data_IF_237772938098
#
_entry.id   IF_237772938098
#
_cell.length_a   1.000
_cell.length_b   1.000
_cell.length_c   1.000
_cell.angle_alpha   90.00
_cell.angle_beta   90.00
_cell.angle_gamma   90.00
#
_symmetry.space_group_name_H-M   'P 1'
#
loop_
_entity.id
_entity.type
_entity.pdbx_description
1 polymer ?
#
# COMPACT_ATOMS: atom_id res chain seq x y z
N UNK A 1 20.70 -9.51 4.53
CA UNK A 1 21.18 -9.40 6.20
C UNK A 1 22.04 -7.93 6.41
N UNK A 2 23.39 -7.89 5.88
CA UNK A 2 23.74 -6.67 6.26
C UNK A 2 23.61 -5.36 5.87
N UNK A 3 22.94 -5.33 4.60
CA UNK A 3 22.40 -4.19 4.32
C UNK A 3 21.03 -3.97 5.22
N UNK A 4 20.25 -5.09 5.64
CA UNK A 4 19.01 -4.71 6.30
C UNK A 4 19.71 -3.95 7.84
N UNK A 5 21.06 -4.50 8.39
CA UNK A 5 21.51 -3.97 9.34
C UNK A 5 22.21 -2.77 9.79
N UNK A 6 22.66 -2.15 8.65
CA UNK A 6 22.88 -1.09 8.26
C UNK A 6 22.05 -0.04 7.66
N UNK A 7 20.83 -0.39 7.21
CA UNK A 7 19.82 0.82 7.26
C UNK A 7 19.27 0.84 8.45
N UNK A 8 19.07 0.04 9.22
CA UNK A 8 18.44 0.26 10.97
C UNK A 8 19.38 0.90 11.52
N UNK A 9 20.12 0.61 11.60
CA UNK A 9 21.02 1.49 11.82
C UNK A 9 21.18 3.24 11.98
N UNK A 10 21.16 2.93 10.51
CA UNK A 10 21.41 4.34 10.07
C UNK A 10 19.47 5.47 10.37
N UNK A 11 18.40 4.43 10.12
CA UNK A 11 16.89 4.65 10.26
C UNK A 11 17.20 5.19 12.27
N UNK A 12 17.38 4.40 12.66
CA UNK A 12 17.53 4.57 14.55
C UNK A 12 18.73 5.63 14.69
N UNK A 13 19.63 6.54 14.34
CA UNK A 13 20.26 6.99 14.57
C UNK A 13 20.09 8.38 14.40
N UNK A 14 19.12 8.20 13.17
CA UNK A 14 18.04 9.84 12.78
C UNK A 14 17.24 9.93 13.84
N UNK A 15 16.25 8.96 14.37
CA UNK A 15 15.12 9.03 15.49
C UNK A 15 15.96 9.37 16.95
N UNK A 16 17.25 9.34 16.85
CA UNK A 16 18.05 9.66 18.26
C UNK A 16 18.23 10.90 17.67
N UNK A 17 18.65 11.71 16.63
CA UNK A 17 19.45 13.21 16.42
C UNK A 17 18.18 13.88 17.06
N UNK A 18 16.92 13.71 17.06
CA UNK A 18 15.77 14.83 17.42
C UNK A 18 15.43 15.63 16.11
N UNK A 19 15.98 15.18 15.04
CA UNK A 19 15.76 15.97 13.88
C UNK A 19 14.15 15.83 13.29
N UNK A 20 13.46 16.49 13.05
CA UNK A 20 12.46 16.41 12.46
C UNK A 20 11.95 15.29 11.18
N UNK A 21 11.20 14.51 11.61
CA UNK A 21 10.45 13.66 10.73
C UNK A 21 9.41 13.88 9.93
N UNK A 22 9.15 13.67 8.23
CA UNK A 22 7.57 13.80 8.09
C UNK A 22 7.16 12.27 8.21
N UNK A 23 5.55 12.49 8.60
CA UNK A 23 5.19 11.17 8.32
C UNK A 23 5.13 10.77 6.88
N UNK A 24 5.22 9.00 6.44
CA UNK A 24 5.56 8.69 5.50
C UNK A 24 4.91 8.73 4.30
N UNK A 25 3.19 8.76 5.01
CA UNK A 25 2.67 8.70 3.97
C UNK A 25 0.80 9.25 4.32
N UNK A 26 0.09 9.33 3.90
CA UNK A 26 -1.60 9.69 4.46
C UNK A 26 -2.01 8.62 5.43
N UNK A 27 -1.58 7.36 5.18
CA UNK A 27 -2.17 6.06 6.02
C UNK A 27 -1.70 5.88 7.19
N UNK A 28 -0.02 6.16 6.95
CA UNK A 28 0.61 5.47 7.50
C UNK A 28 1.24 6.81 8.86
N UNK A 29 1.42 6.54 10.01
CA UNK A 29 1.15 7.92 10.68
C UNK A 29 2.89 7.46 11.68
N UNK A 30 3.71 6.19 11.65
CA UNK A 30 5.23 6.03 11.95
C UNK A 30 5.97 5.53 11.03
N UNK A 31 6.64 6.25 11.04
CA UNK A 31 7.73 5.77 10.06
C UNK A 31 9.20 7.10 9.80
N UNK A 32 9.57 7.24 8.22
CA UNK A 32 10.49 8.66 7.92
C UNK A 32 10.32 8.19 6.27
N UNK A 33 10.02 9.22 5.75
CA UNK A 33 10.94 9.45 4.42
C UNK A 33 12.41 9.28 4.09
N UNK A 34 12.89 8.78 3.52
CA UNK A 34 14.29 8.38 2.87
C UNK A 34 14.98 9.72 1.87
N UNK A 35 14.18 9.49 1.47
CA UNK A 35 14.36 11.37 0.32
C UNK A 35 14.94 12.52 1.47
N UNK A 36 14.14 12.65 2.17
CA UNK A 36 14.26 13.73 3.28
C UNK A 36 15.31 13.77 4.31
N UNK A 37 15.84 12.63 4.58
CA UNK A 37 16.80 12.15 5.76
C UNK A 37 18.22 12.48 4.28
N UNK A 38 18.65 12.62 3.72
CA UNK A 38 19.83 12.67 2.79
C UNK A 38 20.07 11.45 2.27
N UNK A 39 19.38 10.11 1.98
CA UNK A 39 19.27 9.53 1.11
C UNK A 39 19.00 9.52 0.00
N UNK A 40 18.03 10.71 -0.55
CA UNK A 40 17.51 10.52 -1.75
C UNK A 40 18.49 9.97 -3.24
N UNK A 41 20.42 10.65 -3.67
CA UNK A 41 20.74 10.19 -4.43
C UNK A 41 21.20 8.41 -4.29
N UNK A 42 20.69 8.26 -2.87
CA UNK A 42 20.82 6.06 -2.88
C UNK A 42 20.26 5.82 -3.42
N UNK A 43 18.65 6.11 -3.39
CA UNK A 43 17.22 5.64 -3.79
C UNK A 43 17.19 5.99 -5.15
N UNK A 44 17.46 6.85 -6.20
CA UNK A 44 17.69 7.25 -7.12
C UNK A 44 18.78 5.70 -7.79
N UNK A 45 19.58 5.55 -6.82
CA UNK A 45 20.89 4.92 -7.39
C UNK A 45 19.71 3.03 -7.81
N UNK A 46 19.41 2.84 -6.44
CA UNK A 46 18.41 1.85 -6.10
C UNK A 46 17.14 1.84 -7.12
N UNK A 47 16.46 2.85 -7.71
CA UNK A 47 15.34 2.63 -8.71
C UNK A 47 16.08 2.18 -10.06
N UNK A 48 17.15 2.65 -10.34
CA UNK A 48 17.92 2.64 -11.31
C UNK A 48 18.24 0.88 -11.64
N UNK A 49 18.95 0.04 -10.63
CA UNK A 49 18.92 -0.71 -10.27
C UNK A 49 18.45 -1.94 -10.09
N UNK A 50 16.72 -1.57 -9.78
CA UNK A 50 15.30 -2.41 -10.01
C UNK A 50 14.53 -1.66 -10.91
N UNK A 51 15.06 -1.13 -12.09
CA UNK A 51 14.69 -0.85 -13.25
C UNK A 51 13.96 -2.08 -14.35
N UNK A 52 15.62 -3.01 -14.29
CA UNK A 52 14.83 -4.15 -15.18
C UNK A 52 14.28 -4.94 -14.82
N UNK A 53 13.63 -5.22 -13.45
CA UNK A 53 12.66 -6.45 -13.34
C UNK A 53 11.40 -5.35 -13.39
N UNK A 54 11.75 -4.28 -13.62
CA UNK A 54 10.22 -3.39 -13.69
C UNK A 54 10.01 -3.69 -15.06
N UNK A 55 10.66 -3.59 -16.30
CA UNK A 55 10.42 -3.99 -17.18
C UNK A 55 10.10 -4.85 -17.88
N UNK A 56 10.92 -6.08 -17.20
CA UNK A 56 10.63 -7.35 -17.51
C UNK A 56 9.43 -7.88 -16.83
N UNK A 57 8.59 -7.59 -15.88
CA UNK A 57 7.39 -8.03 -15.02
C UNK A 57 5.97 -7.54 -15.49
N UNK A 58 6.16 -5.90 -16.14
CA UNK A 58 4.79 -4.74 -16.34
C UNK A 58 5.78 -4.20 -17.46
N UNK A 59 5.85 -4.77 -18.75
CA UNK A 59 6.03 -3.39 -19.53
C UNK A 59 5.32 -2.22 -19.82
N UNK A 60 5.34 -1.28 -19.72
CA UNK A 60 4.82 0.09 -19.33
C UNK A 60 4.88 0.41 -18.21
N UNK A 61 3.68 0.06 -17.18
CA UNK A 61 3.68 0.64 -15.70
C UNK A 61 5.15 0.41 -14.91
N UNK A 62 6.02 -0.50 -15.64
CA UNK A 62 7.33 -1.05 -14.43
C UNK A 62 8.74 -0.13 -15.75
N UNK A 63 8.40 0.40 -17.02
CA UNK A 63 9.74 1.05 -17.81
C UNK A 63 9.91 2.26 -17.61
N UNK A 64 11.00 2.72 -17.33
CA UNK A 64 11.30 4.28 -17.76
C UNK A 64 11.43 5.11 -16.43
N UNK A 65 11.25 4.72 -15.10
CA UNK A 65 10.85 5.49 -13.92
C UNK A 65 11.81 6.59 -13.68
N UNK A 66 11.12 7.35 -13.54
CA UNK A 66 11.60 8.90 -13.68
C UNK A 66 11.17 9.70 -12.74
N UNK A 67 10.39 9.03 -11.73
CA UNK A 67 10.45 9.53 -10.12
C UNK A 67 10.13 8.79 -8.95
N UNK A 68 10.16 8.59 -7.59
CA UNK A 68 10.41 7.91 -6.55
C UNK A 68 9.79 8.47 -5.43
N UNK A 69 9.38 8.23 -4.25
CA UNK A 69 8.59 7.95 -2.79
C UNK A 69 9.59 7.01 -2.29
N UNK A 70 10.48 6.99 -1.45
CA UNK A 70 10.72 5.71 -0.54
C UNK A 70 10.52 6.81 1.03
N UNK A 71 10.11 5.16 1.30
CA UNK A 71 9.77 5.50 3.11
C UNK A 71 10.34 4.15 3.60
N UNK A 72 10.12 4.30 5.08
CA UNK A 72 9.73 3.46 6.13
C UNK A 72 9.03 3.23 6.41
N UNK A 73 8.04 2.41 7.10
CA UNK A 73 7.02 2.08 7.62
C UNK A 73 7.47 1.33 9.05
N UNK A 74 6.59 1.48 9.94
CA UNK A 74 6.70 0.90 11.79
C UNK A 74 5.75 0.52 11.73
N UNK A 75 5.54 -0.60 12.42
CA UNK A 75 4.78 -1.22 13.29
C UNK A 75 5.21 -1.60 14.47
N UNK A 76 4.36 -1.31 15.72
CA UNK A 76 4.81 -1.55 17.00
C UNK A 76 3.44 -1.31 17.62
N UNK A 77 3.45 -2.12 18.78
CA UNK A 77 2.47 -1.52 20.02
C UNK A 77 2.24 -0.34 20.12
N UNK A 78 1.35 -0.05 20.83
CA UNK A 78 0.93 2.06 20.91
C UNK A 78 1.02 2.80 19.51
N UNK A 79 1.32 2.22 18.82
CA UNK A 79 1.19 2.69 16.88
C UNK A 79 0.61 1.91 16.58
N UNK A 80 1.01 2.29 15.04
CA UNK A 80 0.09 1.35 13.95
C UNK A 80 0.40 -0.27 14.45
N UNK A 81 -0.50 -0.77 13.76
CA UNK A 81 -0.11 -2.35 13.98
C UNK A 81 -0.30 -2.99 12.59
N UNK A 82 -1.21 -2.26 12.06
CA UNK A 82 -1.11 -2.87 10.64
C UNK A 82 -1.92 -1.86 9.62
N UNK A 83 -2.25 -1.79 8.56
CA UNK A 83 -3.08 -1.38 7.80
C UNK A 83 -3.90 -1.33 6.94
N UNK A 84 -5.18 -0.65 6.48
CA UNK A 84 -6.05 -1.12 5.64
C UNK A 84 -5.95 -1.45 4.59
N UNK A 85 -6.95 -1.55 3.92
CA UNK A 85 -6.80 -2.30 2.23
C UNK A 85 -7.01 -0.94 1.65
N UNK A 86 -5.62 -1.11 0.51
CA UNK A 86 -5.61 0.11 -0.19
C UNK A 86 -5.21 -0.23 -1.50
N UNK A 87 -4.42 0.86 -2.29
CA UNK A 87 -3.89 0.69 -3.43
C UNK A 87 -2.59 2.22 -3.52
N UNK A 88 -1.20 1.63 -3.78
CA UNK A 88 -0.24 2.53 -3.67
C UNK A 88 -0.37 3.69 -4.53
N UNK A 89 -0.35 4.54 -4.21
CA UNK A 89 -0.27 5.91 -5.33
C UNK A 89 1.44 5.92 -6.12
N UNK A 90 2.00 4.48 -7.10
CA UNK A 90 2.94 4.30 -7.48
C UNK A 90 2.35 3.42 -8.61
N UNK A 91 3.40 3.63 -9.62
CA UNK A 91 2.85 2.44 -11.02
C UNK A 91 3.72 0.84 -10.50
N UNK A 92 4.50 0.65 -9.71
CA UNK A 92 4.93 0.00 -9.06
C UNK A 92 6.03 0.41 -7.91
N UNK A 93 5.32 -0.37 -6.72
CA UNK A 93 6.08 -0.96 -5.53
C UNK A 93 6.46 -2.18 -5.39
N UNK A 94 8.07 -2.03 -4.53
CA UNK A 94 9.33 -2.68 -4.03
C UNK A 94 8.90 -2.26 -2.55
N UNK A 95 8.52 -3.41 -1.71
CA UNK A 95 8.74 -3.25 -0.32
C UNK A 95 9.10 -4.90 0.61
N UNK A 96 10.24 -4.36 1.15
CA UNK A 96 11.46 -4.72 1.39
C UNK A 96 11.37 -4.99 3.53
N UNK A 97 11.24 -6.51 3.57
CA UNK A 97 10.83 -6.46 5.10
C UNK A 97 12.55 -6.27 5.63
N UNK A 98 13.11 -5.26 6.50
CA UNK A 98 14.03 -4.82 7.14
C UNK A 98 13.90 -5.95 8.49
N UNK A 99 12.97 -6.56 8.93
CA UNK A 99 12.98 -7.44 9.86
C UNK A 99 12.67 -6.91 11.18
N UNK A 100 13.91 -7.01 12.60
CA UNK A 100 13.31 -6.77 13.96
C UNK A 100 12.49 -8.09 14.23
N UNK A 101 12.27 -8.12 15.66
CA UNK A 101 11.70 -9.30 16.38
C UNK A 101 10.18 -8.96 16.33
N UNK A 102 9.38 -9.44 15.30
CA UNK A 102 7.78 -9.50 15.40
C UNK A 102 7.54 -10.73 14.94
N UNK A 103 6.14 -10.98 15.19
CA UNK A 103 5.03 -11.95 15.10
C UNK A 103 3.45 -11.56 14.18
N UNK A 104 3.01 -12.27 13.17
CA UNK A 104 2.08 -11.81 12.66
C UNK A 104 2.33 -10.98 11.29
N UNK A 105 1.45 -10.20 10.89
CA UNK A 105 1.54 -9.25 10.13
C UNK A 105 1.37 -9.65 8.44
N UNK A 106 0.93 -10.29 8.33
CA UNK A 106 0.56 -10.91 6.75
C UNK A 106 0.19 -9.94 5.75
N UNK A 107 1.06 -10.19 4.09
CA UNK A 107 0.54 -8.99 3.50
C UNK A 107 -0.77 -9.39 2.69
N UNK A 108 -2.14 -9.03 2.99
CA UNK A 108 -2.82 -9.56 2.17
C UNK A 108 -3.00 -8.91 0.87
N UNK A 109 -3.29 -9.52 -0.37
CA UNK A 109 -3.26 -9.30 -1.72
C UNK A 109 -4.94 -9.76 -2.72
N UNK A 110 -4.95 -8.70 -3.10
CA UNK A 110 -6.75 -8.78 -3.76
C UNK A 110 -6.28 -8.50 -5.10
N UNK A 111 -6.90 -8.58 -5.77
CA UNK A 111 -7.45 -8.29 -7.38
C UNK A 111 -6.75 -6.86 -7.99
N UNK A 112 -6.64 -6.73 -9.06
CA UNK A 112 -5.91 -5.25 -9.38
C UNK A 112 -7.31 -4.79 -9.58
N UNK A 113 -7.07 -3.10 -9.43
CA UNK A 113 -8.15 -2.02 -9.12
C UNK A 113 -8.69 -2.22 -10.23
N UNK A 114 -10.14 -2.42 -10.64
CA UNK A 114 -10.73 -2.63 -11.92
C UNK A 114 -11.22 -3.25 -12.72
N UNK A 115 -10.42 -4.75 -11.87
CA UNK A 115 -10.50 -6.02 -12.62
C UNK A 115 -11.93 -6.61 -11.97
N UNK A 116 -12.60 -7.71 -12.54
CA UNK A 116 -13.88 -8.08 -11.61
C UNK A 116 -13.70 -8.36 -10.52
N UNK A 117 -12.64 -9.03 -10.37
CA UNK A 117 -12.24 -10.23 -9.04
C UNK A 117 -11.12 -9.01 -7.99
N UNK A 118 -11.61 -7.45 -8.62
CA UNK A 118 -10.11 -6.31 -7.79
C UNK A 118 -10.49 -6.85 -6.12
N UNK A 119 -11.94 -7.29 -5.23
CA UNK A 119 -11.75 -7.03 -4.14
C UNK A 119 -12.16 -8.66 -3.63
N UNK A 120 -11.57 -9.71 -4.16
CA UNK A 120 -11.50 -10.99 -3.88
C UNK A 120 -9.72 -11.24 -3.49
N UNK A 121 -9.50 -12.46 -2.51
CA UNK A 121 -8.61 -12.30 -1.44
C UNK A 121 -7.99 -12.91 -2.92
N UNK A 122 -6.02 -12.92 -2.87
CA UNK A 122 -5.35 -13.69 -4.45
C UNK A 122 -4.72 -14.33 -3.66
N UNK A 123 -3.78 -13.63 -2.80
CA UNK A 123 -2.18 -13.88 -1.97
C UNK A 123 -2.62 -13.44 -0.55
N UNK A 124 -1.62 -14.69 0.32
CA UNK A 124 -1.25 -13.85 1.29
C UNK A 124 0.28 -13.87 2.00
N UNK A 125 1.05 -13.02 1.79
CA UNK A 125 2.52 -13.48 1.92
C UNK A 125 3.22 -12.85 3.45
N UNK A 126 3.89 -13.88 3.63
CA UNK A 126 4.86 -13.91 5.33
C UNK A 126 5.69 -12.94 5.08
N UNK A 127 6.23 -12.16 5.66
CA UNK A 127 7.34 -11.51 5.73
C UNK A 127 8.93 -12.04 6.04
N UNK A 128 9.48 -11.88 5.80
CA UNK A 128 10.93 -12.23 6.03
C UNK A 128 11.61 -11.36 5.61
N UNK A 129 12.93 -11.35 6.50
CA UNK A 129 13.75 -10.50 6.61
C UNK A 129 14.51 -10.51 5.03
N UNK A 130 15.20 -9.12 4.55
CA UNK A 130 15.80 -8.83 3.28
C UNK A 130 15.05 -9.38 2.07
N UNK A 131 14.07 -9.92 1.93
CA UNK A 131 13.25 -10.28 1.08
C UNK A 131 12.10 -9.27 0.51
N UNK A 132 12.25 -9.10 -0.63
CA UNK A 132 11.26 -7.72 -1.50
C UNK A 132 10.21 -8.46 -2.21
N UNK A 133 8.67 -8.40 -1.78
CA UNK A 133 7.94 -7.74 -2.87
C UNK A 133 7.75 -7.04 -3.43
N UNK A 134 7.47 -7.06 -4.51
CA UNK A 134 7.07 -6.01 -6.05
C UNK A 134 5.42 -6.43 -6.55
N UNK A 135 5.13 -5.36 -6.40
CA UNK A 135 3.56 -5.25 -7.34
C UNK A 135 3.53 -3.96 -7.89
N UNK A 136 1.86 -4.07 -8.75
CA UNK A 136 2.00 -2.93 -9.31
C UNK A 136 0.83 -2.14 -7.64
N UNK A 137 1.25 -0.70 -8.21
CA UNK A 137 0.29 -0.33 -7.08
C UNK A 137 -0.54 -0.14 -7.57
N UNK A 138 -1.73 -0.70 -8.44
CA UNK A 138 -3.06 -0.25 -8.76
C UNK A 138 -3.15 -2.04 -8.05
N UNK A 139 -2.44 -2.88 -7.61
CA UNK A 139 -2.93 -4.24 -6.80
C UNK A 139 -3.47 -4.01 -5.44
N UNK A 140 -4.83 -4.32 -5.48
CA UNK A 140 -5.19 -3.77 -4.22
C UNK A 140 -4.87 -4.79 -3.02
N UNK A 141 -3.90 -3.97 -1.80
CA UNK A 141 -3.21 -5.00 -0.73
C UNK A 141 -3.64 -4.65 0.65
N UNK A 142 -3.57 -5.10 1.81
CA UNK A 142 -3.41 -3.91 3.35
C UNK A 142 -2.21 -5.34 4.11
N UNK A 143 -1.95 -5.08 5.30
CA UNK A 143 -1.30 -5.24 6.00
C UNK A 143 -1.97 -6.06 7.12
N UNK A 144 -1.72 -7.04 7.77
CA UNK A 144 -2.71 -7.71 8.81
C UNK A 144 -2.09 -6.78 9.86
N UNK A 145 -2.62 -6.56 11.19
CA UNK A 145 -1.66 -6.15 12.43
C UNK A 145 -0.44 -7.52 12.76
N UNK A 146 0.12 -7.06 13.26
CA UNK A 146 1.31 -7.45 14.04
C UNK A 146 0.48 -8.44 15.75
N UNK A 147 0.97 -8.85 16.02
CA UNK A 147 0.92 -10.16 17.36
C UNK A 147 1.58 -9.17 18.43
N UNK A 148 3.00 -9.09 18.32
CA UNK A 148 3.52 -8.73 19.08
C UNK A 148 4.92 -7.93 18.32
N UNK A 149 6.08 -7.33 19.08
CA UNK A 149 7.16 -6.75 18.53
C UNK A 149 6.92 -5.62 17.97
N UNK A 150 8.11 -5.44 16.80
CA UNK A 150 8.37 -4.46 16.14
C UNK A 150 9.12 -4.56 14.84
N UNK A 151 8.24 -4.29 13.54
CA UNK A 151 8.30 -4.71 12.29
C UNK A 151 8.76 -3.10 11.41
N UNK A 152 9.78 -2.95 10.47
CA UNK A 152 10.11 -2.32 9.60
C UNK A 152 10.19 -2.35 8.57
N UNK A 153 9.62 -1.74 7.38
CA UNK A 153 9.53 -2.27 5.88
C UNK A 153 9.72 -0.79 5.18
N UNK A 154 10.93 -0.83 4.25
CA UNK A 154 11.10 0.22 3.21
C UNK A 154 10.32 -0.18 2.04
N UNK A 155 9.66 1.01 1.64
CA UNK A 155 8.70 1.07 0.81
C UNK A 155 9.01 1.93 -0.75
N UNK A 156 9.20 1.16 -1.62
CA UNK A 156 9.56 2.43 -2.43
C UNK A 156 8.68 2.17 -3.60
N UNK A 157 7.77 2.97 -4.12
CA UNK A 157 7.27 4.02 -4.98
C UNK A 157 7.87 4.34 -5.94
N UNK A 158 7.59 3.78 -7.24
CA UNK A 158 8.46 3.99 -8.66
C UNK A 158 6.85 4.62 -9.48
N UNK A 159 7.68 5.75 -10.14
CA UNK A 159 7.17 6.60 -11.46
C UNK A 159 7.13 6.44 -12.57
N UNK A 160 6.38 6.51 -13.69
CA UNK A 160 7.05 6.58 -15.10
C UNK A 160 6.55 7.81 -15.67
N UNK A 161 6.65 9.07 -15.98
CA UNK A 161 6.18 9.83 -16.50
C UNK A 161 5.71 9.85 -17.70
N UNK A 162 6.06 8.93 -18.70
CA UNK A 162 5.97 8.24 -19.56
C UNK A 162 4.41 7.64 -19.36
N UNK A 163 4.48 6.50 -18.72
CA UNK A 163 3.49 5.39 -18.68
C UNK A 163 2.27 6.50 -17.76
N UNK A 164 2.23 7.34 -16.96
CA UNK A 164 1.22 8.12 -16.93
C UNK A 164 0.38 9.14 -17.44
N UNK A 165 1.43 9.12 -19.08
CA UNK A 165 0.65 9.99 -20.12
C UNK A 165 -0.49 8.76 -20.87
N UNK A 166 -0.24 7.81 -20.86
CA UNK A 166 -0.34 6.77 -21.52
C UNK A 166 -2.19 6.62 -20.93
N UNK A 167 -3.03 6.14 -22.12
CA UNK A 167 -4.75 5.97 -21.81
C UNK A 167 -4.62 4.86 -21.04
N UNK A 168 -3.75 3.76 -20.88
CA UNK A 168 -3.93 2.55 -20.03
C UNK A 168 -4.16 3.30 -18.42
N UNK A 169 -2.83 4.33 -18.51
CA UNK A 169 -2.87 5.01 -16.87
C UNK A 169 -4.38 5.86 -16.60
N UNK A 170 -4.44 6.96 -17.78
CA UNK A 170 -5.37 7.75 -17.79
C UNK A 170 -6.98 7.24 -18.02
N UNK A 171 -7.14 5.97 -18.64
CA UNK A 171 -8.59 5.41 -18.82
C UNK A 171 -8.65 4.01 -18.35
N UNK A 172 -8.24 3.91 -17.66
CA UNK A 172 -8.04 2.39 -17.13
C UNK A 172 -9.32 1.45 -16.46
N UNK A 173 -9.55 0.44 -17.58
CA UNK A 173 -10.39 -0.30 -17.62
C UNK A 173 -11.01 -0.73 -15.83
N UNK A 174 -12.34 -0.51 -16.29
CA UNK A 174 -13.11 -0.51 -14.91
C UNK A 174 -14.28 -1.85 -15.35
N UNK A 175 -14.38 -2.71 -14.56
CA UNK A 175 -14.87 -3.83 -15.41
C UNK A 175 -15.90 -3.49 -14.25
N UNK A 176 -17.49 -4.55 -14.12
CA UNK A 176 -18.41 -4.87 -13.38
C UNK A 176 -17.82 -6.05 -12.02
N UNK A 177 -17.54 -5.89 -10.89
CA UNK A 177 -17.73 -6.64 -10.13
C UNK A 177 -18.26 -8.31 -10.24
N UNK A 178 -17.60 -9.26 -10.39
CA UNK A 178 -18.27 -10.76 -10.26
C UNK A 178 -19.37 -10.95 -9.28
N UNK A 179 -19.08 -10.43 -7.91
CA UNK A 179 -19.92 -10.74 -7.04
C UNK A 179 -19.08 -9.91 -5.55
N UNK A 180 -20.10 -10.47 -4.34
CA UNK A 180 -19.36 -9.49 -3.17
C UNK A 180 -18.11 -9.74 -2.55
N UNK A 181 -17.21 -8.65 -2.05
CA UNK A 181 -15.90 -8.90 -1.93
C UNK A 181 -15.78 -10.02 -0.65
N UNK A 182 -14.72 -10.31 -0.91
CA UNK A 182 -14.21 -10.95 0.53
C UNK A 182 -13.78 -10.63 1.57
N UNK A 183 -14.31 -10.73 2.78
CA UNK A 183 -14.17 -9.45 4.08
C UNK A 183 -12.81 -9.51 3.94
N UNK A 184 -11.77 -10.27 4.08
CA UNK A 184 -9.99 -9.63 3.87
C UNK A 184 -9.63 -8.16 2.90
N UNK A 185 -10.72 -7.95 1.67
CA UNK A 185 -10.54 -7.57 0.80
C UNK A 185 -11.16 -5.96 0.86
N UNK A 186 -12.22 -6.02 2.17
CA UNK A 186 -12.94 -4.84 2.08
C UNK A 186 -11.56 -3.84 3.12
N UNK A 187 -12.04 -2.33 3.00
CA UNK A 187 -11.47 -1.15 3.47
C UNK A 187 -12.55 0.09 3.78
N UNK A 188 -12.66 0.39 5.56
CA UNK A 188 -13.32 0.94 5.88
C UNK A 188 -13.07 2.84 5.54
N UNK A 189 -12.40 2.87 5.13
CA UNK A 189 -11.69 4.06 4.15
C UNK A 189 -12.70 4.38 2.68
N UNK A 190 -12.00 2.91 1.53
CA UNK A 190 -12.69 3.19 0.79
C UNK A 190 -13.88 2.60 -0.12
N UNK A 191 -14.17 1.70 0.97
CA UNK A 191 -15.44 0.91 0.19
C UNK A 191 -17.01 1.24 0.98
N UNK A 192 -17.77 1.41 0.09
CA UNK A 192 -18.94 2.02 0.03
C UNK A 192 -19.86 0.86 0.96
N UNK A 193 -19.20 -0.08 1.03
CA UNK A 193 -19.94 -1.78 1.50
C UNK A 193 -19.37 -1.96 3.10
N UNK A 194 -18.83 -1.57 3.29
CA UNK A 194 -17.39 -1.90 4.17
C UNK A 194 -18.70 -2.54 5.72
N UNK A 195 -19.39 -2.24 5.60
CA UNK A 195 -20.50 -1.99 6.89
C UNK A 195 -21.12 -3.38 7.15
N UNK A 196 -21.26 -3.81 5.57
CA UNK A 196 -22.16 -5.21 5.64
C UNK A 196 -21.21 -5.91 5.83
N UNK A 197 -20.03 -6.18 5.72
CA UNK A 197 -19.59 -7.25 5.78
C UNK A 197 -18.33 -6.96 6.46
N UNK A 198 -18.25 -6.34 7.87
CA UNK A 198 -17.41 -5.85 8.94
C UNK A 198 -17.65 -4.68 9.72
N UNK A 199 -17.69 -4.64 10.91
CA UNK A 199 -17.64 -3.35 12.50
C UNK A 199 -16.37 -2.62 11.81
N UNK A 200 -16.95 -1.06 11.67
CA UNK A 200 -16.13 -0.29 11.71
C UNK A 200 -14.99 -0.13 13.06
N UNK A 201 -13.72 -0.35 12.85
CA UNK A 201 -13.13 -0.44 14.46
C UNK A 201 -13.38 0.79 15.16
N UNK A 202 -13.45 1.20 16.36
CA UNK A 202 -13.21 2.04 17.00
C UNK A 202 -12.39 3.30 16.72
N UNK A 203 -13.49 4.62 16.62
CA UNK A 203 -12.97 5.54 16.39
C UNK A 203 -12.65 5.91 14.68
N UNK A 204 -13.91 5.20 14.43
CA UNK A 204 -13.23 5.13 12.40
C UNK A 204 -14.57 5.04 11.97
N UNK A 205 -15.89 5.21 12.53
CA UNK A 205 -17.15 5.24 12.35
C UNK A 205 -17.72 6.36 11.36
N UNK A 206 -17.00 7.72 11.56
CA UNK A 206 -17.22 8.32 10.26
C UNK A 206 -16.38 8.59 9.28
N UNK A 207 -15.79 7.72 8.94
CA UNK A 207 -15.75 6.92 7.31
C UNK A 207 -17.20 6.32 6.52
N UNK A 208 -17.78 6.18 7.42
CA UNK A 208 -19.22 5.70 6.74
C UNK A 208 -19.89 6.31 5.91
N UNK A 209 -20.12 6.05 4.17
CA UNK A 209 -20.96 6.34 4.03
C UNK A 209 -19.85 7.09 2.92
N UNK A 210 -18.50 7.61 3.24
CA UNK A 210 -17.00 8.25 2.13
C UNK A 210 -16.73 7.25 1.34
N UNK A 211 -16.86 5.93 1.28
CA UNK A 211 -16.21 5.32 0.40
C UNK A 211 -16.52 5.67 -1.17
N UNK A 212 -15.65 5.22 -1.93
CA UNK A 212 -15.78 5.75 -3.55
C UNK A 212 -16.23 4.23 -4.43
N UNK A 213 -15.64 3.07 -3.68
CA UNK A 213 -15.43 2.17 -4.34
C UNK A 213 -16.61 0.85 -4.00
N UNK A 214 -17.40 0.18 -4.89
CA UNK A 214 -17.45 -0.18 -6.11
C UNK A 214 -17.33 1.32 -6.69
N UNK A 215 -17.08 1.60 -7.92
CA UNK A 215 -17.55 2.94 -8.69
C UNK A 215 -19.00 2.65 -9.16
N UNK A 216 -20.06 3.67 -9.08
CA UNK A 216 -21.45 3.31 -9.17
C UNK A 216 -21.18 2.83 -11.03
N UNK A 217 -22.57 2.09 -11.43
CA UNK A 217 -22.32 1.24 -12.48
C UNK A 217 -21.43 -0.20 -12.83
N UNK A 218 -20.59 -0.19 -11.45
CA UNK A 218 -19.46 -1.43 -11.87
C UNK A 218 -19.84 -2.09 -10.05
N UNK A 219 -20.70 -1.88 -9.60
CA UNK A 219 -21.23 -3.06 -8.28
C UNK A 219 -21.62 -4.21 -9.15
N UNK A 220 -21.33 -4.97 -8.20
CA UNK A 220 -22.03 -6.51 -8.09
C UNK A 220 -23.60 -6.45 -8.12
N UNK A 221 -23.87 -7.58 -8.67
CA UNK A 221 -25.25 -7.45 -8.82
C UNK A 221 -25.83 -7.83 -7.44
N UNK A 222 -26.99 -7.00 -6.83
CA UNK A 222 -27.84 -7.00 -5.53
C UNK A 222 -26.57 -5.85 -4.58
N UNK A 223 -25.74 -5.39 -4.92
CA UNK A 223 -24.73 -3.96 -4.28
C UNK A 223 -25.58 -3.15 -3.16
N UNK A 224 -25.51 -3.36 -2.18
CA UNK A 224 -26.34 -2.22 -1.18
C UNK A 224 -24.88 -1.21 -0.90
N UNK A 225 -25.28 -0.37 -0.52
CA UNK A 225 -24.11 0.64 0.31
C UNK A 225 -24.55 0.34 1.69
N UNK A 226 -23.47 0.48 2.79
CA UNK A 226 -23.59 0.39 4.12
C UNK A 226 -24.15 1.93 4.81
N UNK A 227 -24.43 2.80 4.01
CA UNK A 227 -24.83 4.04 4.37
C UNK A 227 -25.83 4.08 3.08
N UNK A 228 -27.43 4.85 3.14
CA UNK A 228 -28.21 5.68 2.50
C UNK A 228 -27.62 6.51 1.65
N UNK A 229 -27.02 7.76 2.67
CA UNK A 229 -26.39 8.90 2.11
C UNK A 229 -25.09 8.68 2.09
N UNK A 230 -24.75 8.11 0.60
CA UNK A 230 -23.26 8.52 0.41
C UNK A 230 -22.67 10.18 0.11
N UNK A 231 -22.07 10.46 0.82
CA UNK A 231 -21.34 11.52 1.20
C UNK A 231 -20.14 11.20 -0.07
N UNK A 232 -21.08 12.22 -0.87
CA UNK A 232 -19.57 12.46 -2.27
C UNK A 232 -19.13 13.68 -1.92
N UNK A 233 -17.70 13.24 -1.59
CA UNK A 233 -16.82 14.65 -1.64
C UNK A 233 -16.30 14.72 -2.27
N UNK A 234 -16.74 16.10 -2.68
CA UNK A 234 -15.70 16.69 -3.82
C UNK A 234 -14.58 16.01 -4.60
#
# INVERSE_FOLDING_TARGET
DSFCELLLEEIFSFYASDLPARRPNSMNNYGIILNEIGLEPFIDELQRLLQPIGELLWPGPGSGWDGQHCFIVRYRSGEDLGLDMHTDDSDVTFNVCLGLDFAGAGLQFCGLMGAPNHRKHTYTYQHVKGACVCHLGRKRHGADDISSGERLNLILWNHSSQYRQTDEYIKPDYEREVGPPDQVCVSYTHDRDYGNFKEYPKGKESHRGRGWCPRKLFEYTGFKPDCEVEISGV
#
